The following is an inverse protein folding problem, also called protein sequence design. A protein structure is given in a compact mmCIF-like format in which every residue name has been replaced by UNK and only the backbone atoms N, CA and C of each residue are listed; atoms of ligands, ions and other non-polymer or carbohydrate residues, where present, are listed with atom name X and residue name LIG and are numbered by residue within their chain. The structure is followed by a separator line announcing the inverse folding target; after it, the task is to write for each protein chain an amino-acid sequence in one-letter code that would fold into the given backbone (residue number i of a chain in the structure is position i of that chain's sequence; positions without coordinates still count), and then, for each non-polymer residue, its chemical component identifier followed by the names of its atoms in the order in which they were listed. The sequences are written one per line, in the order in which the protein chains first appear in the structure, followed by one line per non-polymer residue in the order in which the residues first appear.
data_IF_016659723974
#
_entry.id   IF_016659723974
#
_cell.length_a   1.000
_cell.length_b   1.000
_cell.length_c   1.000
_cell.angle_alpha   90.00
_cell.angle_beta   90.00
_cell.angle_gamma   90.00
#
_symmetry.space_group_name_H-M   'P 1'
#
loop_
_entity.id
_entity.type
_entity.pdbx_description
1 polymer ?
#
# COMPACT_ATOMS: atom_id res chain seq x y z
N UNK A 1 13.10 -0.97 26.22
CA UNK A 1 12.18 -0.35 25.00
C UNK A 1 13.35 -0.68 23.96
N UNK A 2 12.35 0.26 22.78
CA UNK A 2 12.96 -0.39 21.18
C UNK A 2 12.98 0.72 20.80
N UNK A 3 14.27 1.53 19.84
CA UNK A 3 14.29 2.61 19.15
C UNK A 3 14.66 2.66 17.80
N UNK A 4 13.55 3.01 16.63
CA UNK A 4 13.55 2.73 15.84
C UNK A 4 14.02 3.79 15.21
N UNK A 5 15.16 3.81 13.95
CA UNK A 5 15.81 4.56 13.15
C UNK A 5 15.12 4.89 11.65
N UNK A 6 14.54 5.72 11.44
CA UNK A 6 13.94 5.66 10.11
C UNK A 6 15.63 6.48 9.20
N UNK A 7 15.92 5.42 7.83
CA UNK A 7 17.05 5.92 7.84
C UNK A 7 17.18 6.55 6.20
N UNK A 8 16.19 7.66 6.06
CA UNK A 8 16.17 8.48 5.80
C UNK A 8 17.11 9.95 5.94
N UNK A 9 17.53 10.42 5.33
CA UNK A 9 18.96 11.23 5.02
C UNK A 9 18.01 12.86 5.62
N UNK A 10 16.81 13.31 5.61
CA UNK A 10 16.28 13.99 6.64
C UNK A 10 15.90 13.91 7.53
N UNK A 11 15.51 15.23 8.74
CA UNK A 11 15.60 14.84 10.23
C UNK A 11 13.83 14.93 10.38
N UNK A 12 13.40 13.94 9.35
CA UNK A 12 11.90 13.23 9.50
C UNK A 12 11.31 12.00 10.12
N UNK A 13 10.26 11.79 10.89
CA UNK A 13 10.15 10.02 10.92
C UNK A 13 8.73 9.82 10.29
N UNK A 14 9.08 8.59 9.89
CA UNK A 14 7.89 7.84 9.30
C UNK A 14 7.11 7.24 9.93
N UNK A 15 5.89 7.24 10.36
CA UNK A 15 5.00 6.33 11.02
C UNK A 15 5.36 5.33 10.58
N UNK A 16 5.55 4.49 11.53
CA UNK A 16 5.53 3.07 11.86
C UNK A 16 4.91 1.91 12.47
N UNK A 17 4.22 0.64 11.99
CA UNK A 17 3.68 -0.18 12.70
C UNK A 17 4.22 -1.23 13.63
N UNK A 18 4.21 -1.60 14.11
CA UNK A 18 4.84 -2.65 15.06
C UNK A 18 3.38 -4.28 15.16
N UNK A 19 2.73 -4.16 14.41
CA UNK A 19 2.27 -5.04 14.57
C UNK A 19 2.71 -6.62 13.48
N UNK A 20 2.99 -7.97 14.25
CA UNK A 20 3.86 -8.33 14.23
C UNK A 20 3.69 -9.61 12.88
N UNK A 21 2.37 -9.73 12.25
CA UNK A 21 1.92 -10.80 11.30
C UNK A 21 0.91 -9.38 10.47
N UNK A 22 0.74 -10.37 9.53
CA UNK A 22 -0.23 -9.61 8.89
C UNK A 22 -1.56 -10.03 8.68
N UNK A 23 -2.55 -8.50 8.23
CA UNK A 23 -3.73 -8.73 9.35
C UNK A 23 -3.66 -9.25 10.25
N UNK A 24 -3.08 -8.57 11.08
CA UNK A 24 -2.58 -8.82 12.49
C UNK A 24 -2.63 -7.08 13.38
N UNK A 25 -3.19 -6.65 14.44
CA UNK A 25 -3.31 -7.47 15.55
C UNK A 25 -5.09 -7.80 14.92
N UNK A 26 -6.15 -8.92 15.44
CA UNK A 26 -7.03 -8.86 15.70
C UNK A 26 -7.76 -9.40 16.99
N UNK A 27 -9.11 -9.65 16.62
CA UNK A 27 -9.78 -9.65 18.15
C UNK A 27 -8.62 -11.13 19.19
N UNK A 28 -8.80 -12.07 18.39
CA UNK A 28 -7.63 -13.09 18.91
C UNK A 28 -6.24 -12.71 19.71
N UNK A 29 -5.42 -12.25 18.29
CA UNK A 29 -3.82 -11.64 18.76
C UNK A 29 -3.71 -11.17 19.27
N UNK A 30 -4.82 -10.05 19.90
CA UNK A 30 -4.65 -8.18 20.45
C UNK A 30 -3.68 -9.45 22.02
N UNK A 31 -3.64 -10.28 22.30
CA UNK A 31 -3.06 -10.33 23.76
C UNK A 31 -1.43 -10.47 23.24
N UNK A 32 -0.65 -11.02 21.87
CA UNK A 32 0.20 -10.60 21.62
C UNK A 32 1.18 -9.35 21.17
N UNK A 33 0.39 -8.24 21.62
CA UNK A 33 0.89 -6.85 21.44
C UNK A 33 2.24 -6.45 21.97
N UNK A 34 2.71 -6.18 21.67
CA UNK A 34 4.74 -5.73 22.29
C UNK A 34 4.16 -5.21 23.69
N UNK A 35 4.44 -5.05 25.12
CA UNK A 35 4.08 -4.37 25.86
C UNK A 35 5.39 -3.99 26.57
N UNK A 36 6.08 -3.35 25.28
CA UNK A 36 7.36 -2.70 25.35
C UNK A 36 7.44 -0.79 24.91
N UNK A 37 7.71 -0.08 25.41
CA UNK A 37 7.43 1.13 24.84
C UNK A 37 8.88 1.31 23.28
N UNK A 38 7.75 1.61 22.06
CA UNK A 38 8.58 1.61 21.25
C UNK A 38 8.35 3.14 20.42
N UNK A 39 9.84 3.50 20.25
CA UNK A 39 9.66 5.16 19.53
C UNK A 39 10.12 4.76 18.55
N UNK A 40 9.60 5.71 17.46
CA UNK A 40 11.24 6.07 16.29
C UNK A 40 11.48 7.54 16.39
N UNK A 41 12.83 7.41 15.78
CA UNK A 41 13.39 8.68 15.77
C UNK A 41 13.90 9.17 13.75
N UNK A 42 14.35 9.94 13.82
CA UNK A 42 14.96 10.34 12.33
C UNK A 42 16.42 9.86 11.86
N UNK A 43 16.73 9.47 10.76
CA UNK A 43 17.87 9.03 10.21
C UNK A 43 19.10 9.90 11.02
N UNK A 44 19.16 11.16 10.87
CA UNK A 44 20.33 12.41 11.37
C UNK A 44 20.49 12.02 13.21
N UNK A 45 19.04 11.98 13.50
CA UNK A 45 19.04 11.81 15.54
C UNK A 45 19.71 10.45 15.65
N UNK A 46 19.27 9.43 14.69
CA UNK A 46 19.81 8.46 14.66
C UNK A 46 21.20 8.18 14.55
N UNK A 47 22.04 7.77 13.61
CA UNK A 47 23.32 8.51 13.65
C UNK A 47 23.95 9.21 14.42
N UNK A 48 22.99 10.10 15.36
CA UNK A 48 23.57 10.42 16.30
C UNK A 48 24.06 9.85 17.50
N UNK A 49 22.82 9.34 17.78
CA UNK A 49 22.34 8.22 18.72
C UNK A 49 23.73 7.20 18.89
N UNK A 50 23.74 6.60 17.51
CA UNK A 50 25.03 5.77 17.33
C UNK A 50 26.04 6.03 17.57
N UNK A 51 26.48 6.98 16.83
CA UNK A 51 27.78 7.28 17.09
C UNK A 51 27.93 7.81 18.88
N UNK A 52 27.14 8.61 19.80
CA UNK A 52 27.00 8.57 21.38
C UNK A 52 27.50 7.20 21.89
N UNK A 53 26.67 6.38 21.54
CA UNK A 53 26.95 4.79 21.95
C UNK A 53 28.09 4.35 21.84
N UNK A 54 28.69 4.06 20.30
CA UNK A 54 30.25 3.76 19.90
C UNK A 54 31.20 4.69 20.65
N UNK A 55 31.08 5.93 21.14
CA UNK A 55 32.13 6.75 21.87
C UNK A 55 32.14 5.84 23.42
N UNK A 56 30.70 5.68 23.79
CA UNK A 56 30.64 5.34 25.64
C UNK A 56 31.25 4.31 25.14
N UNK A 57 31.13 3.20 24.28
CA UNK A 57 31.54 1.74 24.61
C UNK A 57 32.67 2.04 24.14
N UNK A 58 33.57 2.48 23.66
CA UNK A 58 34.78 3.00 23.55
C UNK A 58 35.70 3.57 24.76
N UNK A 59 35.52 3.89 25.38
CA UNK A 59 35.43 4.32 26.79
C UNK A 59 34.80 3.62 27.78
N UNK A 60 34.41 2.09 27.83
CA UNK A 60 33.92 1.29 28.81
C UNK A 60 32.59 2.34 29.56
N UNK A 61 32.19 3.14 28.96
CA UNK A 61 30.69 3.90 29.45
C UNK A 61 29.54 3.41 29.17
N UNK A 62 28.55 3.25 30.18
CA UNK A 62 26.98 2.94 29.97
C UNK A 62 26.51 3.97 29.59
N UNK A 63 25.32 4.00 28.58
CA UNK A 63 24.42 5.13 28.26
C UNK A 63 23.14 4.82 28.81
N UNK A 64 22.56 5.63 29.84
CA UNK A 64 20.85 5.19 29.74
C UNK A 64 19.98 6.50 29.09
N UNK A 65 18.99 5.50 28.63
CA UNK A 65 17.97 6.08 27.79
C UNK A 65 16.16 6.19 28.05
N UNK A 66 15.46 7.12 29.07
CA UNK A 66 14.28 7.04 29.55
C UNK A 66 13.34 7.28 28.12
N UNK A 67 12.36 6.18 28.08
CA UNK A 67 11.25 6.41 27.22
C UNK A 67 10.12 6.19 28.00
N UNK A 68 9.31 7.08 27.12
CA UNK A 68 8.24 7.46 28.03
C UNK A 68 7.28 7.45 26.78
N UNK A 69 6.10 6.50 26.54
CA UNK A 69 5.31 6.29 25.52
C UNK A 69 3.73 5.97 26.36
N UNK A 70 3.02 6.83 25.68
CA UNK A 70 1.43 6.54 26.36
C UNK A 70 0.52 6.02 24.38
N UNK A 71 0.20 5.12 24.97
CA UNK A 71 -0.58 4.60 24.07
C UNK A 71 -2.13 4.13 24.18
N UNK A 72 -2.96 4.84 23.67
CA UNK A 72 -4.44 4.05 23.70
C UNK A 72 -4.24 2.78 22.88
N UNK A 73 -4.68 1.90 23.18
CA UNK A 73 -5.45 0.61 22.25
C UNK A 73 -6.43 0.05 22.60
N UNK A 74 -6.93 -0.18 21.22
CA UNK A 74 -8.25 -1.17 21.73
C UNK A 74 -9.01 -1.63 20.31
N UNK A 75 -9.84 -2.40 20.53
CA UNK A 75 -10.53 -2.67 19.16
C UNK A 75 -11.51 -0.92 19.02
N UNK A 76 -11.27 -0.63 17.65
CA UNK A 76 -12.36 0.51 16.74
C UNK A 76 -12.61 0.21 15.86
N UNK A 77 -13.98 0.19 15.50
CA UNK A 77 -14.88 0.47 14.50
C UNK A 77 -14.30 1.16 13.34
N UNK A 78 -13.81 0.84 12.19
CA UNK A 78 -13.35 1.76 10.74
C UNK A 78 -14.34 1.70 9.68
N UNK A 79 -14.32 2.43 9.01
CA UNK A 79 -15.41 2.49 7.86
C UNK A 79 -14.44 1.55 6.31
N UNK A 80 -15.02 1.01 5.93
CA UNK A 80 -14.84 0.71 4.45
C UNK A 80 -15.48 0.76 3.44
N UNK A 81 -15.35 1.91 2.59
CA UNK A 81 -16.09 2.90 1.78
C UNK A 81 -16.40 1.37 0.57
N UNK A 82 -17.39 1.33 -0.50
CA UNK A 82 -17.19 0.83 -1.59
C UNK A 82 -18.14 1.84 -1.96
N UNK A 83 -17.87 1.94 -3.66
CA UNK A 83 -18.56 2.31 -4.73
C UNK A 83 -19.19 1.25 -5.59
N UNK A 84 -20.33 1.08 -5.14
CA UNK A 84 -21.01 -0.21 -6.31
C UNK A 84 -21.94 0.26 -7.73
N UNK A 85 -21.34 0.16 -9.00
CA UNK A 85 -21.67 0.58 -10.24
C UNK A 85 -22.17 -0.45 -11.02
N UNK A 86 -22.91 -0.46 -11.01
CA UNK A 86 -23.75 -2.37 -12.24
C UNK A 86 -23.41 -2.18 -13.29
N UNK A 87 -22.70 -2.89 -13.59
CA UNK A 87 -23.33 -3.37 -15.56
C UNK A 87 -24.09 -4.13 -16.06
N UNK A 88 -24.00 -4.42 -16.85
CA UNK A 88 -25.16 -5.53 -17.86
C UNK A 88 -24.68 -6.81 -17.12
N UNK A 89 -23.93 -7.87 -17.07
CA UNK A 89 -23.51 -8.65 -16.16
C UNK A 89 -23.05 -8.50 -14.62
N UNK A 90 -23.48 -9.23 -13.86
CA UNK A 90 -23.00 -9.76 -12.72
C UNK A 90 -21.63 -10.01 -12.45
N UNK A 91 -20.84 -10.35 -13.32
CA UNK A 91 -19.40 -10.38 -12.98
C UNK A 91 -18.92 -8.93 -13.24
N UNK A 92 -17.82 -8.91 -12.34
CA UNK A 92 -17.21 -7.09 -11.82
C UNK A 92 -15.44 -7.08 -11.92
N UNK A 93 -15.16 -5.98 -12.59
CA UNK A 93 -13.78 -5.44 -11.64
C UNK A 93 -13.71 -5.08 -10.69
N UNK A 94 -12.69 -5.17 -9.66
CA UNK A 94 -12.59 -4.50 -8.39
C UNK A 94 -11.65 -3.60 -8.54
N UNK A 95 -12.18 -2.69 -8.72
CA UNK A 95 -10.89 -1.25 -8.21
C UNK A 95 -10.56 -1.17 -6.75
N UNK A 96 -9.31 -0.73 -6.53
CA UNK A 96 -9.26 -0.88 -4.82
C UNK A 96 -8.04 0.30 -4.84
N UNK A 97 -7.60 0.85 -3.61
CA UNK A 97 -6.57 1.78 -3.62
C UNK A 97 -6.86 1.54 -1.93
N UNK A 98 -6.13 2.34 -1.13
CA UNK A 98 -5.88 2.45 0.21
C UNK A 98 -6.33 3.60 0.86
N UNK A 99 -6.94 4.38 2.02
CA UNK A 99 -7.20 5.32 2.47
C UNK A 99 -6.73 6.04 3.52
N UNK A 100 -5.72 5.19 4.23
CA UNK A 100 -4.85 5.13 5.23
C UNK A 100 -3.47 5.85 4.64
N UNK A 101 -2.79 6.73 5.14
CA UNK A 101 -1.76 7.73 4.95
C UNK A 101 -0.69 7.63 5.77
N UNK A 102 0.52 7.76 5.79
CA UNK A 102 1.66 7.89 6.61
C UNK A 102 1.53 9.29 6.39
N UNK A 103 1.91 10.24 7.50
CA UNK A 103 2.02 11.74 7.28
C UNK A 103 0.47 12.65 6.84
N UNK A 104 0.96 12.92 5.92
CA UNK A 104 0.21 13.95 4.83
C UNK A 104 -0.23 13.09 3.53
N UNK A 105 0.42 12.02 3.61
CA UNK A 105 0.02 11.25 2.13
C UNK A 105 -0.12 11.50 1.14
N UNK A 106 0.17 12.97 0.60
CA UNK A 106 0.34 13.31 -0.91
C UNK A 106 0.10 12.03 -1.80
N UNK A 107 1.61 11.33 -1.98
CA UNK A 107 1.35 10.48 -2.65
C UNK A 107 1.26 9.04 -2.33
N UNK A 108 1.19 8.90 -1.32
CA UNK A 108 0.79 7.59 -0.31
C UNK A 108 -0.43 7.78 0.30
N UNK A 109 -1.60 7.89 0.28
CA UNK A 109 -1.91 7.46 -1.16
C UNK A 109 -2.95 7.97 -1.69
N UNK A 110 -3.33 9.27 -1.46
CA UNK A 110 -3.63 10.24 -1.48
C UNK A 110 -3.94 10.73 -3.42
N UNK A 111 -3.25 10.63 -3.95
CA UNK A 111 -3.17 10.52 -5.45
C UNK A 111 -4.43 9.41 -6.02
N UNK A 112 -4.01 8.40 -5.23
CA UNK A 112 -4.67 7.27 -6.02
C UNK A 112 -6.52 7.00 -5.45
N UNK A 113 -6.56 7.68 -4.23
CA UNK A 113 -8.17 7.80 -3.63
C UNK A 113 -8.51 9.02 -4.60
N UNK A 114 -7.60 10.24 -4.74
CA UNK A 114 -8.19 11.26 -5.63
C UNK A 114 -9.06 10.94 -7.36
N UNK A 115 -7.87 9.89 -8.10
CA UNK A 115 -7.85 9.10 -9.16
C UNK A 115 -9.51 8.13 -8.95
N UNK A 116 -9.24 7.45 -7.96
CA UNK A 116 -10.69 6.34 -7.28
C UNK A 116 -11.83 6.95 -7.15
N UNK A 117 -11.69 8.28 -6.72
CA UNK A 117 -13.34 9.37 -6.47
C UNK A 117 -13.43 9.60 -8.24
N UNK A 118 -12.58 10.20 -9.01
CA UNK A 118 -12.73 10.47 -10.37
C UNK A 118 -13.46 9.71 -11.19
N UNK A 119 -12.67 8.13 -10.89
CA UNK A 119 -13.15 7.10 -11.77
C UNK A 119 -14.65 6.45 -11.42
N UNK A 120 -15.26 6.77 -9.97
CA UNK A 120 -16.60 6.32 -9.80
C UNK A 120 -17.50 7.88 -10.77
N UNK A 121 -16.96 8.75 -10.41
CA UNK A 121 -18.18 9.92 -11.58
C UNK A 121 -17.88 9.42 -12.74
N UNK A 122 -16.80 9.31 -13.28
CA UNK A 122 -16.45 8.94 -14.95
C UNK A 122 -17.62 7.67 -15.23
N UNK A 123 -17.74 6.71 -14.28
CA UNK A 123 -18.16 5.34 -14.91
C UNK A 123 -19.80 5.37 -14.20
N UNK A 124 -20.37 6.12 -12.71
CA UNK A 124 -21.32 6.51 -12.61
C UNK A 124 -22.18 7.10 -14.22
N UNK A 125 -21.36 8.35 -14.55
CA UNK A 125 -22.23 9.01 -15.56
C UNK A 125 -22.46 7.98 -16.94
N UNK A 126 -22.01 7.25 -17.12
CA UNK A 126 -22.08 5.78 -18.38
C UNK A 126 -21.61 4.10 -17.65
N UNK A 127 -22.75 3.83 -16.80
CA UNK A 127 -23.17 2.77 -16.08
C UNK A 127 -23.43 1.92 -17.03
N UNK A 128 -24.82 2.78 -17.63
CA UNK A 128 -25.54 2.17 -18.98
C UNK A 128 -24.55 1.22 -20.43
N UNK A 129 -23.25 2.04 -20.46
CA UNK A 129 -22.64 1.44 -21.29
C UNK A 129 -21.37 0.01 -20.60
N UNK A 130 -21.76 0.37 -19.24
CA UNK A 130 -20.77 -1.46 -18.46
C UNK A 130 -21.60 -2.20 -18.97
N UNK A 131 -20.49 -3.19 -19.52
CA UNK A 131 -20.68 -4.52 -19.57
C UNK A 131 -20.72 -5.23 -18.57
N UNK A 132 -19.90 -5.47 -17.64
CA UNK A 132 -19.36 -5.03 -16.09
C UNK A 132 -19.70 -4.97 -15.64
N UNK A 133 -20.05 -5.03 -14.42
CA UNK A 133 -19.78 -4.26 -13.04
C UNK A 133 -18.64 -3.68 -12.63
N UNK A 134 -18.69 -2.68 -11.97
CA UNK A 134 -17.50 -2.03 -10.69
C UNK A 134 -17.80 -2.31 -9.86
N UNK A 135 -16.54 -2.59 -9.23
CA UNK A 135 -16.83 -2.07 -7.70
C UNK A 135 -15.41 -1.39 -7.47
N UNK A 136 -15.55 -0.21 -6.62
CA UNK A 136 -14.15 0.68 -6.05
C UNK A 136 -14.11 0.73 -4.95
N UNK A 137 -13.30 0.22 -3.90
CA UNK A 137 -13.16 -0.12 -2.60
C UNK A 137 -11.78 1.06 -1.99
N UNK A 138 -11.94 1.21 -0.79
CA UNK A 138 -10.81 2.35 0.01
C UNK A 138 -10.68 1.41 1.41
N UNK A 139 -9.78 1.00 0.97
CA UNK A 139 -9.28 0.00 2.28
C UNK A 139 -8.70 0.66 3.18
N UNK A 140 -9.21 0.32 4.72
CA UNK A 140 -8.56 1.35 5.94
C UNK A 140 -7.48 0.14 6.16
N UNK A 141 -6.22 0.69 7.00
CA UNK A 141 -5.29 -0.12 7.76
C UNK A 141 -4.23 -0.92 6.73
N UNK A 142 -4.37 -0.50 5.55
CA UNK A 142 -3.32 -0.73 5.10
C UNK A 142 -1.75 -0.70 5.24
N UNK A 143 -1.29 0.62 5.64
CA UNK A 143 -0.21 0.32 6.13
C UNK A 143 -0.07 -0.02 7.47
N UNK A 144 -0.98 1.45 8.51
CA UNK A 144 -0.65 1.00 9.93
C UNK A 144 -1.69 -0.48 10.26
N UNK A 145 -2.07 -0.96 9.78
CA UNK A 145 -2.97 -2.16 9.99
C UNK A 145 -2.46 -3.48 9.05
N UNK A 146 -2.11 -3.64 8.67
CA UNK A 146 -1.47 -4.76 8.01
C UNK A 146 -2.14 -5.62 7.06
N UNK A 147 -2.70 -4.57 5.85
CA UNK A 147 -3.85 -4.76 5.42
C UNK A 147 -4.81 -5.18 5.23
N UNK A 148 -5.47 -4.84 6.48
CA UNK A 148 -6.05 -5.21 7.51
C UNK A 148 -7.80 -4.97 6.89
N UNK A 149 -8.02 -3.94 6.34
CA UNK A 149 -9.06 -4.08 5.39
C UNK A 149 -9.55 -4.73 4.00
N UNK A 150 -8.13 -4.95 3.35
CA UNK A 150 -8.47 -5.49 1.99
C UNK A 150 -8.55 -7.41 2.59
N UNK A 151 -7.82 -7.36 3.67
CA UNK A 151 -7.71 -9.01 4.03
C UNK A 151 -9.22 -9.31 4.33
N UNK A 152 -10.08 -8.50 5.51
CA UNK A 152 -11.13 -8.52 5.94
C UNK A 152 -12.36 -8.36 4.32
N UNK A 153 -11.79 -7.81 3.59
CA UNK A 153 -12.94 -7.59 2.69
C UNK A 153 -13.05 -9.03 2.18
N UNK A 154 -11.60 -9.33 1.52
CA UNK A 154 -11.41 -10.46 1.05
C UNK A 154 -12.13 -12.25 1.69
N UNK A 155 -11.68 -12.13 3.21
CA UNK A 155 -12.54 -13.34 4.07
C UNK A 155 -14.04 -13.29 3.85
N UNK A 156 -14.31 -11.68 4.19
CA UNK A 156 -15.87 -12.06 4.09
C UNK A 156 -16.93 -12.33 2.68
N UNK A 157 -15.80 -11.66 1.23
CA UNK A 157 -16.67 -11.62 0.56
C UNK A 157 -15.85 -12.74 -0.30
N UNK A 158 -15.27 -13.58 -0.23
CA UNK A 158 -14.60 -14.67 -1.02
C UNK A 158 -15.35 -15.25 -1.86
N UNK A 159 -16.58 -16.12 -1.59
CA UNK A 159 -17.23 -16.73 -2.69
C UNK A 159 -17.34 -15.66 -3.96
N UNK A 160 -17.65 -14.83 -3.62
CA UNK A 160 -18.38 -13.40 -4.66
C UNK A 160 -16.91 -12.78 -5.37
N UNK A 161 -15.84 -13.22 -4.50
CA UNK A 161 -14.17 -12.58 -5.44
C UNK A 161 -14.52 -13.73 -6.46
N UNK A 162 -13.99 -15.04 -5.93
CA UNK A 162 -14.20 -16.15 -6.69
C UNK A 162 -14.79 -16.66 -7.78
N UNK A 163 -16.01 -16.64 -7.75
CA UNK A 163 -16.66 -16.59 -8.61
C UNK A 163 -17.25 -15.49 -9.96
N UNK A 164 -17.15 -14.46 -9.50
CA UNK A 164 -17.48 -13.69 -10.25
C UNK A 164 -16.85 -11.94 -10.21
N UNK A 165 -15.43 -12.03 -9.81
CA UNK A 165 -14.07 -11.27 -9.98
C UNK A 165 -13.06 -11.36 -11.14
N UNK A 166 -13.80 -10.69 -12.15
CA UNK A 166 -12.60 -11.08 -13.33
C UNK A 166 -11.14 -10.30 -13.28
N UNK A 167 -11.40 -9.19 -12.89
CA UNK A 167 -10.13 -8.19 -12.56
C UNK A 167 -9.88 -7.89 -11.57
N UNK A 168 -9.18 -7.52 -10.81
CA UNK A 168 -8.79 -6.79 -9.53
C UNK A 168 -7.41 -5.41 -10.12
N UNK A 169 -7.73 -4.63 -9.64
CA UNK A 169 -6.86 -2.95 -10.07
C UNK A 169 -6.54 -2.52 -8.94
N UNK A 170 -5.03 -2.85 -8.39
CA UNK A 170 -4.43 -2.01 -6.89
C UNK A 170 -4.31 -0.20 -7.55
N UNK A 171 -4.52 0.43 -7.12
CA UNK A 171 -4.72 2.03 -7.09
C UNK A 171 -3.11 1.90 -6.08
N UNK A 172 -2.13 1.94 -6.32
CA UNK A 172 -1.40 2.66 -5.06
C UNK A 172 -0.03 3.52 -5.58
N UNK A 173 0.63 4.27 -5.38
CA UNK A 173 1.53 5.27 -5.48
C UNK A 173 2.11 6.16 -7.03
N UNK A 174 0.77 6.48 -7.33
CA UNK A 174 0.56 7.20 -8.05
C UNK A 174 0.79 8.37 -8.63
N UNK A 175 1.52 9.06 -9.56
CA UNK A 175 1.59 10.27 -9.78
C UNK A 175 2.89 10.62 -8.88
N UNK A 176 4.15 10.41 -8.65
CA UNK A 176 5.36 11.11 -7.82
C UNK A 176 5.95 11.88 -8.78
N UNK A 177 6.72 12.36 -8.06
CA UNK A 177 7.06 14.24 -7.82
C UNK A 177 8.11 14.09 -8.69
N UNK A 178 8.19 14.41 -10.48
CA UNK A 178 8.65 14.01 -11.50
C UNK A 178 8.64 12.93 -12.47
N UNK A 179 7.73 12.47 -12.05
CA UNK A 179 7.25 11.34 -12.73
C UNK A 179 6.62 11.64 -14.17
N UNK A 180 7.18 11.40 -15.26
CA UNK A 180 6.83 12.18 -16.32
C UNK A 180 6.00 11.25 -17.55
N UNK A 181 6.53 9.83 -17.30
CA UNK A 181 5.18 9.04 -17.80
C UNK A 181 5.59 7.30 -16.84
N UNK A 182 4.53 6.90 -17.37
CA UNK A 182 4.37 5.29 -16.58
C UNK A 182 5.82 4.54 -17.04
N UNK A 183 6.15 3.01 -16.35
CA UNK A 183 4.91 2.43 -15.91
C UNK A 183 5.69 0.89 -15.58
N UNK A 184 5.95 0.33 -14.54
CA UNK A 184 5.56 -0.97 -14.11
C UNK A 184 4.43 -0.74 -14.21
N UNK A 185 3.28 -1.97 -15.27
CA UNK A 185 2.22 -2.55 -14.43
C UNK A 185 2.80 -3.93 -14.20
N UNK A 186 2.47 -4.58 -13.22
CA UNK A 186 2.87 -6.04 -12.70
C UNK A 186 1.32 -6.46 -12.82
N UNK A 187 1.45 -7.65 -13.24
CA UNK A 187 0.27 -8.61 -13.51
C UNK A 187 0.74 -9.85 -12.83
N UNK A 188 -0.23 -10.26 -12.70
CA UNK A 188 -0.12 -12.19 -12.67
C UNK A 188 -1.21 -13.11 -13.21
N UNK A 189 -0.28 -13.64 -14.47
CA UNK A 189 -1.01 -14.53 -14.66
C UNK A 189 -0.89 -14.07 -16.74
N UNK A 190 -0.29 -15.57 -17.77
CA UNK A 190 0.25 -15.06 -18.94
C UNK A 190 -1.00 -14.52 -19.89
N UNK A 191 -2.26 -14.98 -19.61
CA UNK A 191 -3.43 -14.24 -20.47
C UNK A 191 -3.56 -12.88 -20.23
N UNK A 192 -3.52 -12.50 -18.77
CA UNK A 192 -3.53 -11.60 -18.53
C UNK A 192 -2.55 -10.17 -19.01
N UNK A 193 -1.47 -11.15 -19.34
CA UNK A 193 -0.33 -9.95 -19.70
C UNK A 193 -0.18 -9.51 -20.75
N UNK A 194 -1.19 -10.63 -21.82
CA UNK A 194 -1.43 -10.41 -23.84
C UNK A 194 -2.21 -9.27 -23.42
N UNK A 195 -3.19 -9.50 -22.74
CA UNK A 195 -4.12 -8.40 -23.04
C UNK A 195 -3.54 -7.36 -22.76
N UNK A 196 -2.84 -7.20 -21.27
CA UNK A 196 -2.56 -5.60 -21.09
C UNK A 196 -1.11 -5.11 -22.26
N UNK A 197 -0.43 -5.81 -22.94
CA UNK A 197 0.14 -5.53 -24.04
C UNK A 197 -0.23 -4.88 -25.33
N UNK A 198 -1.23 -5.73 -25.71
CA UNK A 198 -2.38 -4.48 -26.53
C UNK A 198 -3.21 -3.82 -26.17
N UNK A 199 -3.87 -3.87 -25.49
CA UNK A 199 -4.28 -2.44 -25.14
C UNK A 199 -3.90 -1.51 -24.37
N UNK A 200 -2.78 -1.80 -23.04
CA UNK A 200 -2.21 -0.45 -22.44
C UNK A 200 -0.59 -0.24 -22.82
N UNK A 201 -0.40 -1.09 -24.06
CA UNK A 201 0.61 -0.17 -24.73
C UNK A 201 0.20 0.63 -26.06
N UNK A 202 -1.18 0.23 -26.48
CA UNK A 202 -1.94 0.95 -27.45
C UNK A 202 -2.38 2.50 -26.73
N UNK A 203 -2.75 2.91 -25.69
CA UNK A 203 -2.51 3.69 -24.77
C UNK A 203 -1.53 4.43 -24.41
N UNK A 204 -0.26 4.03 -23.97
CA UNK A 204 0.76 4.22 -23.28
C UNK A 204 2.25 3.50 -24.30
N UNK A 205 2.71 3.63 -25.21
CA UNK A 205 3.69 2.73 -26.04
C UNK A 205 4.77 2.61 -24.92
N UNK A 206 5.02 3.43 -24.20
CA UNK A 206 6.09 3.38 -23.34
C UNK A 206 5.53 2.88 -21.70
N UNK A 207 4.93 1.90 -21.70
CA UNK A 207 4.74 1.13 -20.27
C UNK A 207 5.06 0.14 -20.82
N UNK A 208 6.20 -0.50 -19.35
CA UNK A 208 6.80 -1.89 -19.30
C UNK A 208 5.82 -2.46 -18.76
N UNK A 209 5.50 -3.82 -18.87
CA UNK A 209 4.63 -5.08 -18.49
C UNK A 209 5.17 -6.08 -18.14
N UNK A 210 5.54 -5.91 -16.53
CA UNK A 210 6.19 -6.62 -15.82
C UNK A 210 5.51 -7.82 -15.22
N UNK A 211 5.72 -9.35 -15.58
CA UNK A 211 5.19 -10.77 -14.99
C UNK A 211 5.47 -10.49 -13.70
N UNK A 212 4.67 -11.37 -13.22
CA UNK A 212 5.08 -12.16 -11.69
C UNK A 212 4.00 -11.84 -10.25
N UNK A 213 4.79 -12.97 -9.08
CA UNK A 213 4.15 -12.21 -8.21
C UNK A 213 3.69 -11.15 -7.85
N UNK A 214 2.71 -10.67 -7.32
CA UNK A 214 2.41 -9.02 -6.54
C UNK A 214 3.17 -9.19 -5.54
N UNK A 215 3.87 -8.24 -5.73
CA UNK A 215 4.64 -7.85 -4.52
C UNK A 215 3.99 -7.62 -3.09
N UNK A 216 4.58 -7.23 -1.93
CA UNK A 216 4.08 -6.41 -0.64
C UNK A 216 3.81 -4.59 -1.24
N UNK A 217 2.52 -4.62 -0.78
CA UNK A 217 1.89 -3.10 -0.72
C UNK A 217 1.12 -3.57 -1.74
N UNK A 218 0.75 -4.32 -2.82
CA UNK A 218 -0.12 -4.35 -3.75
C UNK A 218 -0.92 -5.53 -3.03
N UNK A 219 -1.99 -5.07 -2.75
CA UNK A 219 -2.93 -5.85 -2.08
C UNK A 219 -2.96 -7.08 -1.99
N UNK A 220 -1.62 -7.99 -1.29
CA UNK A 220 -1.79 -9.64 -1.43
C UNK A 220 -2.86 -10.25 -1.02
N UNK A 221 -3.59 -9.86 -0.42
CA UNK A 221 -4.74 -10.80 0.35
C UNK A 221 -5.32 -11.23 -0.99
N UNK A 222 -5.87 -11.04 -2.14
CA UNK A 222 -6.39 -11.16 -3.11
C UNK A 222 -5.74 -12.51 -3.65
N UNK A 223 -4.73 -12.67 -3.43
CA UNK A 223 -3.71 -13.56 -4.09
C UNK A 223 -4.16 -14.93 -4.26
N UNK A 224 -4.73 -15.20 -3.13
CA UNK A 224 -5.54 -16.32 -3.20
C UNK A 224 -7.25 -17.05 -3.98
N UNK A 225 -7.47 -15.83 -4.33
CA UNK A 225 -8.83 -15.96 -4.17
C UNK A 225 -9.21 -16.34 -6.45
N UNK A 226 -7.86 -16.47 -7.05
CA UNK A 226 -7.76 -17.25 -8.03
C UNK A 226 -7.86 -15.97 -9.32
N UNK A 227 -8.51 -14.54 -8.73
CA UNK A 227 -8.93 -13.06 -10.01
C UNK A 227 -8.15 -13.84 -11.17
N UNK A 228 -8.48 -13.66 -12.15
CA UNK A 228 -7.66 -13.81 -13.26
C UNK A 228 -6.94 -12.65 -14.19
N UNK A 229 -6.99 -11.45 -13.58
CA UNK A 229 -6.15 -10.61 -14.11
C UNK A 229 -6.05 -9.84 -11.95
N UNK A 230 -4.74 -9.63 -12.28
CA UNK A 230 -4.23 -8.74 -11.25
C UNK A 230 -3.54 -7.89 -12.01
N UNK A 231 -3.64 -6.59 -11.48
CA UNK A 231 -3.12 -5.37 -12.21
C UNK A 231 -2.90 -4.03 -10.54
N UNK A 232 -1.28 -3.71 -11.13
CA UNK A 232 -0.96 -2.78 -10.27
C UNK A 232 -0.31 -2.02 -10.93
N UNK A 233 -0.58 -0.77 -11.50
CA UNK A 233 -0.14 0.22 -12.21
C UNK A 233 0.76 0.74 -11.45
N UNK A 234 1.84 1.69 -11.79
CA UNK A 234 2.26 2.25 -10.88
C UNK A 234 3.47 3.40 -11.55
N UNK A 235 3.10 4.91 -11.62
CA UNK A 235 3.57 5.91 -12.09
C UNK A 235 4.98 6.77 -11.98
N UNK A 236 6.19 6.28 -12.85
CA UNK A 236 7.86 6.74 -12.20
C UNK A 236 8.40 7.25 -13.06
N UNK A 237 9.21 8.34 -12.58
CA UNK A 237 10.16 9.09 -13.49
C UNK A 237 11.51 7.79 -14.22
N UNK A 238 11.18 8.60 -15.42
CA UNK A 238 12.69 7.88 -16.41
C UNK A 238 13.96 8.19 -15.60
N UNK A 239 14.38 7.85 -15.11
CA UNK A 239 15.82 7.85 -14.49
C UNK A 239 16.30 6.57 -14.76
N UNK A 240 17.58 6.54 -15.31
CA UNK A 240 18.50 5.84 -15.18
C UNK A 240 18.76 5.08 -14.11
N UNK A 241 18.02 3.98 -13.46
CA UNK A 241 18.29 3.75 -11.44
C UNK A 241 19.36 3.28 -11.63
N UNK A 242 20.42 3.93 -10.92
CA UNK A 242 21.60 3.82 -10.17
C UNK A 242 21.26 2.97 -9.12
N UNK A 243 21.21 1.57 -9.04
CA UNK A 243 20.89 0.27 -7.89
C UNK A 243 20.98 0.78 -5.90
N UNK A 244 21.47 2.34 -6.41
CA UNK A 244 21.70 3.10 -5.18
C UNK A 244 20.96 4.07 -4.82
N UNK A 245 19.67 4.46 -5.97
CA UNK A 245 19.13 5.54 -5.66
C UNK A 245 17.08 4.91 -5.94
N UNK A 246 17.39 3.59 -5.23
CA UNK A 246 15.76 3.64 -4.54
C UNK A 246 15.35 4.80 -3.60
N UNK A 247 14.43 5.58 -3.70
CA UNK A 247 13.81 6.13 -3.04
C UNK A 247 13.74 5.11 -1.56
N UNK A 248 14.42 5.47 -0.80
CA UNK A 248 13.84 4.43 0.83
C UNK A 248 12.48 5.06 0.89
N UNK A 249 11.46 4.73 1.48
CA UNK A 249 10.05 4.65 1.62
C UNK A 249 10.48 6.49 2.10
N UNK A 250 10.02 6.84 1.43
CA UNK A 250 11.26 8.83 1.66
C UNK A 250 9.66 9.38 2.03
N UNK A 251 9.91 10.17 2.06
CA UNK A 251 9.23 11.76 2.20
C UNK A 251 8.37 12.23 1.26
N UNK A 252 7.11 11.72 1.13
CA UNK A 252 6.48 12.14 -0.07
C UNK A 252 5.60 13.22 0.22
N UNK A 253 5.57 14.40 -0.06
CA UNK A 253 5.33 15.89 0.21
C UNK A 253 4.25 15.65 -0.67
#
# INVERSE_FOLDING_TARGET
GWIQIWTSGEDVIHEDTVSPVWGTPDMDSSLFQLKMPVVAISGPKGEYLIQKLENAWKNGQILYADLDSQVDTGVRSVQLPIADIPGRKKDFVLLSCHYDTWYRGAFDNCTANALALELVRYFQDRKEQLAYSLKIAWWPGHSNGRYMGSTWYCDHHWDELYENCIAHVNLDLLGSKGADHTLAIRTAGLEGTKWLKEHVMEADPLAEIQIGRIGRGADQSFWGAEIPYHINPRYEARKERKQSDAPGPGVYW
#
